data_IF_183060120195
#
_entry.id   IF_183060120195
#
_cell.length_a   1.000
_cell.length_b   1.000
_cell.length_c   1.000
_cell.angle_alpha   90.00
_cell.angle_beta   90.00
_cell.angle_gamma   90.00
#
_symmetry.space_group_name_H-M   'P 1'
#
loop_
_entity.id
_entity.type
_entity.pdbx_description
1 polymer ?
#
# COMPACT_ATOMS: atom_id res chain seq x y z
N UNK A 1 17.65 26.74 -14.15
CA UNK A 1 16.88 25.23 -13.92
C UNK A 1 16.05 25.37 -14.99
N UNK A 2 16.61 24.00 -16.55
CA UNK A 2 15.68 24.34 -17.47
C UNK A 2 14.99 23.33 -17.86
N UNK A 3 13.55 23.71 -17.66
CA UNK A 3 12.19 22.67 -17.54
C UNK A 3 12.22 21.72 -18.77
N UNK A 4 12.29 21.03 -19.18
CA UNK A 4 12.30 19.78 -20.02
C UNK A 4 10.99 20.29 -20.81
N UNK A 5 10.46 20.18 -21.75
CA UNK A 5 9.05 20.27 -21.66
C UNK A 5 8.64 19.02 -22.21
N UNK A 6 7.63 17.84 -21.78
CA UNK A 6 7.11 17.05 -22.08
C UNK A 6 7.38 16.65 -23.48
N UNK A 7 8.07 15.20 -23.48
CA UNK A 7 8.38 14.81 -24.40
C UNK A 7 8.04 15.25 -26.23
N UNK A 8 8.40 16.75 -26.67
CA UNK A 8 7.89 16.82 -27.67
C UNK A 8 8.18 16.12 -28.76
N UNK A 9 7.51 15.81 -29.79
CA UNK A 9 7.53 14.72 -31.29
C UNK A 9 7.90 13.61 -31.04
N UNK A 10 7.07 13.13 -31.05
CA UNK A 10 6.96 11.70 -31.27
C UNK A 10 7.76 11.63 -32.48
N UNK A 11 8.38 10.46 -32.83
CA UNK A 11 9.13 10.47 -34.01
C UNK A 11 9.02 10.85 -35.26
N UNK A 12 9.67 12.01 -35.93
CA UNK A 12 9.88 12.86 -37.33
C UNK A 12 10.10 11.35 -38.06
N UNK A 13 10.78 10.03 -37.83
CA UNK A 13 10.82 9.61 -38.76
C UNK A 13 9.45 8.74 -39.06
N UNK A 14 9.87 8.39 -40.56
CA UNK A 14 8.48 8.03 -40.91
C UNK A 14 8.50 6.49 -40.73
N UNK A 15 6.80 6.13 -39.63
CA UNK A 15 6.71 4.87 -39.81
C UNK A 15 6.19 4.05 -40.97
N UNK A 16 6.83 2.75 -41.50
CA UNK A 16 6.83 2.14 -42.48
C UNK A 16 5.24 1.81 -42.60
N UNK A 17 4.60 1.46 -41.65
CA UNK A 17 3.30 0.26 -41.28
C UNK A 17 2.41 1.94 -42.03
N UNK A 18 2.35 3.01 -41.69
CA UNK A 18 1.38 4.04 -42.33
C UNK A 18 0.74 4.09 -43.66
N UNK A 19 -0.28 3.33 -44.18
CA UNK A 19 0.01 3.32 -45.17
C UNK A 19 0.02 4.58 -46.27
N UNK A 20 -0.04 4.83 -47.28
CA UNK A 20 0.56 6.08 -47.98
C UNK A 20 -0.47 6.83 -48.06
N UNK A 21 -1.66 5.89 -48.67
CA UNK A 21 -2.60 7.22 -48.54
C UNK A 21 -3.24 8.34 -47.05
N UNK A 22 -2.70 7.67 -46.04
CA UNK A 22 -2.98 8.58 -44.74
C UNK A 22 -1.44 9.52 -44.57
N UNK A 23 -0.34 9.06 -45.36
CA UNK A 23 0.84 9.88 -44.73
C UNK A 23 1.27 10.64 -46.43
N UNK A 24 0.79 10.75 -47.07
CA UNK A 24 0.73 11.12 -48.36
C UNK A 24 -0.21 12.58 -48.09
N UNK A 25 0.31 14.07 -47.89
CA UNK A 25 -0.02 15.28 -48.14
C UNK A 25 -1.19 15.16 -49.37
N UNK A 26 -2.42 15.48 -49.14
CA UNK A 26 -3.22 15.66 -50.42
C UNK A 26 -2.59 17.36 -51.04
N UNK A 27 -3.22 17.46 -52.55
CA UNK A 27 -2.87 18.77 -53.26
C UNK A 27 -3.02 19.99 -52.83
N UNK A 28 -3.92 20.25 -51.30
CA UNK A 28 -4.27 21.65 -51.39
C UNK A 28 -3.81 22.08 -49.66
N UNK A 29 -2.82 21.16 -49.70
CA UNK A 29 -2.24 21.15 -48.35
C UNK A 29 -0.63 21.74 -48.82
N UNK A 30 -0.05 23.03 -48.43
CA UNK A 30 0.87 23.10 -48.95
C UNK A 30 2.44 22.40 -48.43
N UNK A 31 3.31 22.18 -48.99
CA UNK A 31 4.56 21.37 -48.69
C UNK A 31 5.20 21.83 -47.94
N UNK A 32 5.26 23.40 -47.87
CA UNK A 32 6.36 24.22 -48.21
C UNK A 32 7.47 24.36 -46.33
N UNK A 33 6.60 23.88 -45.43
CA UNK A 33 7.21 24.51 -44.12
C UNK A 33 7.33 23.82 -42.29
N UNK A 34 7.09 22.26 -42.68
CA UNK A 34 7.06 21.20 -41.56
C UNK A 34 7.87 19.70 -42.01
N UNK A 35 9.00 19.84 -41.11
CA UNK A 35 9.61 18.18 -40.98
C UNK A 35 8.52 17.20 -40.67
N UNK A 36 7.39 17.73 -40.80
CA UNK A 36 6.36 16.19 -40.18
C UNK A 36 5.02 16.16 -41.37
N UNK A 37 5.44 14.89 -41.39
CA UNK A 37 4.86 13.91 -42.73
C UNK A 37 3.30 14.02 -42.21
N UNK A 38 3.41 14.42 -41.26
CA UNK A 38 1.58 13.78 -40.26
C UNK A 38 0.92 14.89 -39.80
N UNK A 39 1.46 16.13 -40.52
CA UNK A 39 0.69 17.59 -40.23
C UNK A 39 -0.89 17.48 -40.43
N UNK A 40 -1.01 17.26 -41.88
CA UNK A 40 -2.02 17.40 -42.09
C UNK A 40 -3.27 16.68 -41.29
N UNK A 41 -2.79 15.76 -40.95
CA UNK A 41 -3.95 14.51 -39.79
C UNK A 41 -3.89 15.26 -38.64
N UNK A 42 -2.90 16.42 -38.47
CA UNK A 42 -3.08 16.76 -36.85
C UNK A 42 -4.47 18.09 -37.03
N UNK A 43 -5.10 18.09 -35.74
CA UNK A 43 -6.09 19.06 -36.12
C UNK A 43 -5.17 20.52 -35.15
N UNK A 44 -5.78 21.04 -36.55
CA UNK A 44 -5.18 22.43 -36.69
C UNK A 44 -6.09 23.78 -35.77
N UNK A 45 -7.28 23.55 -35.52
CA UNK A 45 -8.20 24.65 -35.34
C UNK A 45 -8.39 23.62 -33.73
N UNK A 46 -7.67 24.44 -32.68
CA UNK A 46 -7.71 24.20 -31.31
C UNK A 46 -9.04 24.46 -30.97
N UNK A 47 -10.21 23.89 -30.25
CA UNK A 47 -11.54 24.52 -29.73
C UNK A 47 -10.73 25.25 -28.54
N UNK A 48 -11.11 26.95 -28.29
CA UNK A 48 -10.95 27.42 -27.32
C UNK A 48 -12.16 26.82 -26.23
N UNK A 49 -11.47 25.48 -25.07
CA UNK A 49 -12.28 24.95 -24.03
C UNK A 49 -12.27 26.24 -23.02
N UNK A 50 -12.83 27.38 -23.56
CA UNK A 50 -12.68 28.14 -22.23
C UNK A 50 -14.56 27.77 -21.72
N UNK A 51 -14.57 27.42 -20.63
CA UNK A 51 -15.67 27.37 -19.92
C UNK A 51 -16.34 28.93 -19.58
N UNK A 52 -16.87 29.52 -19.96
CA UNK A 52 -17.68 30.47 -20.21
C UNK A 52 -18.60 31.01 -20.04
N UNK A 53 -18.97 30.97 -19.28
CA UNK A 53 -20.70 31.02 -19.35
C UNK A 53 -21.33 32.69 -19.33
N UNK A 54 -22.36 32.53 -19.68
CA UNK A 54 -23.16 33.75 -19.42
C UNK A 54 -23.21 34.52 -17.93
N UNK A 55 -22.45 35.62 -18.48
CA UNK A 55 -22.57 36.88 -17.62
C UNK A 55 -23.98 37.06 -16.67
N UNK A 56 -24.11 36.79 -15.94
CA UNK A 56 -25.91 36.92 -15.38
C UNK A 56 -25.77 38.07 -14.47
N UNK A 57 -26.63 38.88 -14.38
CA UNK A 57 -27.19 40.15 -13.81
C UNK A 57 -25.80 41.15 -14.04
N UNK A 58 -25.01 41.11 -15.05
CA UNK A 58 -24.30 42.18 -15.62
C UNK A 58 -24.87 42.89 -16.29
N UNK A 59 -24.59 44.43 -15.58
CA UNK A 59 -25.09 46.13 -16.71
C UNK A 59 -23.92 46.23 -17.07
N UNK A 60 -24.42 46.92 -18.53
CA UNK A 60 -23.20 47.66 -19.13
C UNK A 60 -22.34 49.24 -18.58
N UNK A 61 -23.23 49.61 -17.50
CA UNK A 61 -23.40 51.17 -17.06
C UNK A 61 -23.95 51.34 -15.96
N UNK A 62 -23.57 52.86 -15.49
CA UNK A 62 -24.92 53.36 -14.52
C UNK A 62 -26.11 53.43 -15.76
N UNK A 63 -27.73 53.48 -14.67
CA UNK A 63 -28.74 53.44 -15.03
C UNK A 63 -28.71 55.21 -16.19
N UNK A 64 -29.24 55.09 -17.12
CA UNK A 64 -30.10 56.18 -18.39
C UNK A 64 -30.53 57.39 -17.20
N UNK A 65 -29.91 58.87 -17.00
CA UNK A 65 -31.09 59.77 -16.27
C UNK A 65 -32.04 60.07 -17.44
N UNK A 66 -32.48 59.85 -18.57
CA UNK A 66 -33.33 59.89 -19.37
C UNK A 66 -34.32 58.79 -20.59
N UNK A 67 -35.43 58.92 -20.05
CA UNK A 67 -35.95 57.43 -21.59
C UNK A 67 -35.21 57.85 -22.40
N UNK A 68 -34.72 56.50 -23.57
CA UNK A 68 -34.09 56.89 -24.69
C UNK A 68 -34.98 56.63 -25.80
N UNK A 69 -34.92 56.75 -27.08
CA UNK A 69 -35.97 56.30 -28.40
C UNK A 69 -35.28 54.64 -28.20
N UNK A 70 -36.46 53.78 -28.38
CA UNK A 70 -36.46 52.57 -28.11
C UNK A 70 -36.34 51.41 -27.53
N UNK A 71 -36.09 52.58 -26.07
CA UNK A 71 -36.03 51.60 -25.21
C UNK A 71 -37.46 51.13 -24.76
N UNK A 72 -37.33 49.94 -23.72
CA UNK A 72 -38.32 49.52 -23.03
C UNK A 72 -39.65 50.05 -22.43
N UNK A 73 -40.39 50.13 -23.02
CA UNK A 73 -41.79 51.56 -22.53
C UNK A 73 -41.72 51.44 -20.89
N UNK A 74 -42.06 50.36 -20.48
CA UNK A 74 -41.81 50.10 -18.79
C UNK A 74 -40.83 50.16 -17.88
N UNK A 75 -39.54 49.56 -18.56
CA UNK A 75 -38.35 49.69 -17.39
C UNK A 75 -37.23 51.02 -17.61
N UNK A 76 -37.56 51.26 -19.48
CA UNK A 76 -36.34 52.13 -20.43
C UNK A 76 -34.68 51.83 -20.24
N UNK A 77 -34.46 50.65 -20.63
CA UNK A 77 -33.50 49.60 -20.89
C UNK A 77 -33.44 49.42 -22.23
N UNK A 78 -32.51 49.37 -22.89
CA UNK A 78 -32.80 49.22 -24.21
C UNK A 78 -32.37 47.74 -24.80
N UNK A 79 -32.22 46.86 -24.17
CA UNK A 79 -31.84 45.64 -24.43
C UNK A 79 -33.00 44.58 -24.60
N UNK A 80 -34.30 44.76 -24.49
CA UNK A 80 -35.62 44.24 -24.45
C UNK A 80 -36.60 44.83 -24.86
N UNK A 81 -37.91 44.47 -25.50
CA UNK A 81 -39.06 45.14 -25.63
C UNK A 81 -39.74 45.14 -24.41
N UNK A 82 -40.68 45.79 -24.32
CA UNK A 82 -42.29 45.71 -23.34
C UNK A 82 -42.63 44.71 -23.08
N UNK A 83 -42.83 43.59 -23.91
CA UNK A 83 -43.47 42.41 -23.91
C UNK A 83 -42.25 41.32 -22.88
N UNK A 84 -40.74 41.49 -23.04
CA UNK A 84 -39.68 40.54 -22.29
C UNK A 84 -39.60 41.27 -21.44
N UNK A 85 -40.13 42.30 -21.17
CA UNK A 85 -39.38 43.08 -19.69
C UNK A 85 -39.59 42.29 -18.20
N UNK A 86 -38.38 41.70 -17.45
CA UNK A 86 -38.62 41.15 -16.56
C UNK A 86 -38.91 41.99 -15.31
N UNK A 87 -38.89 43.55 -15.03
CA UNK A 87 -39.34 44.68 -14.44
C UNK A 87 -40.97 44.56 -14.57
N UNK A 88 -41.47 44.14 -13.46
CA UNK A 88 -43.27 44.49 -13.00
C UNK A 88 -44.02 45.37 -13.78
N UNK A 89 -44.71 45.25 -14.74
CA UNK A 89 -45.57 46.07 -15.67
C UNK A 89 -46.41 47.63 -14.82
N UNK A 90 -46.18 48.32 -14.95
CA UNK A 90 -46.27 49.82 -14.02
C UNK A 90 -47.49 50.45 -15.33
N UNK A 91 -48.19 50.87 -14.38
CA UNK A 91 -49.58 51.48 -14.99
C UNK A 91 -49.10 52.86 -15.61
N UNK A 92 -48.34 53.20 -15.02
CA UNK A 92 -47.50 54.43 -16.25
C UNK A 92 -45.79 54.21 -16.23
N UNK A 93 -45.42 53.65 -17.22
CA UNK A 93 -44.03 52.81 -17.97
C UNK A 93 -43.14 54.15 -17.59
N UNK A 94 -41.51 53.78 -17.80
CA UNK A 94 -40.50 54.74 -17.99
C UNK A 94 -40.51 55.92 -18.70
N UNK A 95 -41.10 55.43 -20.30
CA UNK A 95 -41.61 56.51 -21.14
C UNK A 95 -42.50 57.57 -20.72
N UNK A 96 -43.44 57.50 -20.31
CA UNK A 96 -44.16 58.56 -19.84
C UNK A 96 -43.46 59.34 -18.41
N UNK A 97 -42.82 58.74 -17.58
CA UNK A 97 -43.03 59.57 -16.18
C UNK A 97 -41.37 59.34 -16.18
N UNK A 98 -40.52 58.99 -17.12
CA UNK A 98 -38.90 59.16 -16.84
C UNK A 98 -38.24 58.49 -15.61
N UNK A 99 -39.38 58.01 -14.65
CA UNK A 99 -38.68 57.90 -13.15
C UNK A 99 -38.27 56.30 -13.28
N UNK A 100 -37.12 56.04 -12.31
CA UNK A 100 -36.73 54.24 -12.15
C UNK A 100 -36.11 53.82 -13.42
N UNK A 101 -35.07 54.46 -14.57
CA UNK A 101 -34.73 53.95 -15.60
C UNK A 101 -33.95 52.85 -14.96
N UNK A 102 -34.52 51.35 -15.39
CA UNK A 102 -32.78 50.38 -15.46
C UNK A 102 -32.00 50.42 -16.22
N UNK A 103 -30.88 50.10 -15.75
CA UNK A 103 -29.70 50.40 -16.77
C UNK A 103 -29.63 48.59 -17.82
N UNK A 104 -29.17 48.82 -18.79
CA UNK A 104 -28.77 47.82 -20.02
C UNK A 104 -28.22 47.01 -19.28
N UNK A 105 -28.57 45.78 -19.57
CA UNK A 105 -27.92 44.57 -19.62
C UNK A 105 -27.10 44.03 -20.86
N UNK A 106 -25.57 43.13 -20.03
CA UNK A 106 -24.92 42.53 -21.46
C UNK A 106 -25.16 41.71 -22.27
N UNK A 107 -25.58 41.54 -23.46
CA UNK A 107 -26.01 40.46 -24.41
C UNK A 107 -24.95 39.72 -24.81
N UNK A 108 -24.53 38.07 -24.08
CA UNK A 108 -23.67 37.73 -24.83
C UNK A 108 -23.76 36.55 -25.59
N UNK A 109 -23.33 35.89 -26.53
CA UNK A 109 -23.91 34.43 -27.19
C UNK A 109 -22.49 33.82 -27.00
N UNK A 110 -22.69 32.69 -26.82
CA UNK A 110 -21.89 31.58 -26.06
C UNK A 110 -22.29 30.59 -27.09
N UNK A 111 -21.56 30.34 -27.37
CA UNK A 111 -21.77 29.02 -28.61
C UNK A 111 -20.39 27.65 -27.80
N UNK A 112 -21.45 27.02 -27.30
CA UNK A 112 -20.54 25.47 -26.37
C UNK A 112 -21.10 24.38 -27.12
N UNK A 113 -20.33 23.55 -26.21
CA UNK A 113 -20.59 22.08 -26.94
C UNK A 113 -21.49 20.98 -26.49
N UNK A 114 -21.79 20.11 -26.65
CA UNK A 114 -22.99 19.52 -26.25
C UNK A 114 -23.00 19.13 -24.71
N UNK A 115 -22.07 18.75 -24.06
CA UNK A 115 -21.68 18.69 -22.82
C UNK A 115 -21.63 19.63 -21.95
N UNK A 116 -20.76 20.89 -22.54
CA UNK A 116 -20.85 22.26 -21.98
C UNK A 116 -22.24 22.97 -21.69
N UNK A 117 -23.11 22.52 -22.26
CA UNK A 117 -24.40 23.11 -22.70
C UNK A 117 -25.51 22.32 -21.16
N UNK A 118 -24.92 21.30 -21.16
CA UNK A 118 -25.98 20.29 -20.21
C UNK A 118 -25.30 20.45 -18.62
N UNK A 119 -23.66 20.91 -18.69
CA UNK A 119 -23.34 20.92 -17.54
C UNK A 119 -24.09 21.51 -16.61
N UNK A 120 -24.57 20.76 -15.22
CA UNK A 120 -25.15 21.69 -14.10
C UNK A 120 -24.52 22.39 -13.47
N UNK A 121 -23.10 22.52 -13.63
CA UNK A 121 -21.93 23.51 -12.48
C UNK A 121 -21.42 24.65 -13.66
N UNK A 122 -22.50 25.10 -14.73
CA UNK A 122 -22.25 26.03 -15.42
C UNK A 122 -22.55 27.42 -14.81
N UNK A 123 -21.44 28.35 -14.71
CA UNK A 123 -21.72 29.81 -13.87
C UNK A 123 -21.25 29.37 -12.43
N UNK A 124 -21.21 27.88 -12.04
CA UNK A 124 -20.37 27.50 -10.79
C UNK A 124 -19.25 28.75 -10.06
N UNK A 125 -19.49 29.66 -8.80
CA UNK A 125 -18.37 30.43 -8.16
C UNK A 125 -17.39 29.49 -7.53
N UNK A 126 -16.50 29.47 -7.59
CA UNK A 126 -15.79 28.75 -6.24
C UNK A 126 -15.72 28.70 -5.13
N UNK A 127 -16.40 30.60 -5.22
CA UNK A 127 -16.28 31.15 -4.01
C UNK A 127 -17.46 30.27 -3.22
N UNK A 128 -18.92 29.68 -3.74
CA UNK A 128 -19.18 29.05 -2.58
C UNK A 128 -19.22 27.50 -2.26
N UNK A 129 -18.20 27.07 -2.52
CA UNK A 129 -17.74 25.76 -1.95
C UNK A 129 -17.48 26.27 -0.78
N UNK A 130 -16.88 27.35 -0.36
CA UNK A 130 -16.57 27.77 1.14
C UNK A 130 -17.68 27.67 2.04
N UNK A 131 -18.88 27.57 1.60
CA UNK A 131 -20.38 27.48 2.66
C UNK A 131 -19.81 25.95 3.05
N UNK A 132 -19.74 24.77 2.13
CA UNK A 132 -19.39 23.90 2.57
C UNK A 132 -18.30 23.33 3.44
N UNK A 133 -17.44 24.03 3.38
CA UNK A 133 -16.45 24.14 4.31
C UNK A 133 -16.28 24.08 5.56
N UNK A 134 -17.36 25.52 5.73
CA UNK A 134 -18.20 26.07 6.86
C UNK A 134 -18.74 25.25 7.96
N UNK A 135 -20.15 24.32 6.71
CA UNK A 135 -20.81 23.64 7.34
C UNK A 135 -19.90 22.26 7.74
N UNK A 136 -18.99 21.62 7.37
CA UNK A 136 -18.27 20.92 7.33
C UNK A 136 -16.94 21.27 8.90
N UNK A 137 -16.63 22.25 8.38
CA UNK A 137 -15.68 22.74 10.09
C UNK A 137 -17.08 22.59 11.43
N UNK A 138 -18.45 23.21 11.05
CA UNK A 138 -19.16 23.14 12.45
C UNK A 138 -19.23 21.84 12.60
N UNK A 139 -19.86 20.83 11.78
CA UNK A 139 -19.61 20.12 12.14
C UNK A 139 -18.78 18.54 12.75
N UNK A 140 -17.47 18.90 12.55
CA UNK A 140 -16.46 18.82 13.39
C UNK A 140 -15.84 19.41 14.39
N UNK A 141 -16.44 20.41 14.61
CA UNK A 141 -16.47 21.02 16.47
C UNK A 141 -17.80 20.88 16.93
N UNK A 142 -18.59 20.27 16.14
CA UNK A 142 -20.17 19.60 17.51
C UNK A 142 -19.47 18.16 17.58
N UNK A 143 -18.87 17.62 16.78
CA UNK A 143 -18.53 16.26 16.68
C UNK A 143 -16.89 15.90 17.89
N UNK A 144 -16.11 16.88 17.74
CA UNK A 144 -15.13 17.33 19.21
C UNK A 144 -15.83 17.54 20.47
N UNK A 145 -16.96 18.38 20.78
CA UNK A 145 -17.20 18.76 21.63
C UNK A 145 -18.45 17.80 22.48
N UNK A 146 -19.04 16.97 20.86
CA UNK A 146 -19.54 15.31 21.39
C UNK A 146 -18.73 14.22 21.85
N UNK A 147 -17.47 14.05 21.56
CA UNK A 147 -16.44 13.53 21.41
C UNK A 147 -15.92 13.56 22.87
N UNK A 148 -15.60 14.96 23.49
CA UNK A 148 -14.49 15.37 24.62
C UNK A 148 -15.79 15.25 26.12
N UNK A 149 -17.33 15.84 25.82
CA UNK A 149 -18.47 15.30 26.80
C UNK A 149 -18.47 14.08 26.91
N UNK A 150 -18.46 12.65 25.73
CA UNK A 150 -18.43 11.50 26.12
C UNK A 150 -17.32 11.02 26.73
N UNK A 151 -16.02 11.48 26.88
CA UNK A 151 -14.28 11.35 27.46
C UNK A 151 -15.01 12.05 28.58
N UNK A 152 -15.63 13.23 29.32
CA UNK A 152 -15.79 13.55 30.68
C UNK A 152 -16.33 12.64 31.19
N UNK A 153 -17.86 12.09 30.92
CA UNK A 153 -18.75 10.99 31.63
C UNK A 153 -18.51 9.79 32.00
N UNK A 154 -17.29 9.41 31.39
CA UNK A 154 -16.78 7.82 31.60
C UNK A 154 -15.31 7.94 32.68
N UNK A 155 -15.36 7.70 34.01
CA UNK A 155 -14.42 8.42 34.85
C UNK A 155 -13.00 7.47 34.39
N UNK A 156 -12.19 8.18 34.65
CA UNK A 156 -10.91 8.24 34.67
C UNK A 156 -10.34 6.93 34.02
N UNK A 157 -9.23 7.33 32.93
CA UNK A 157 -7.97 6.41 32.63
C UNK A 157 -7.39 6.97 32.03
N UNK A 158 -6.21 8.18 32.56
CA UNK A 158 -5.73 9.39 32.24
C UNK A 158 -4.79 9.23 31.16
N UNK A 159 -4.22 8.37 29.99
CA UNK A 159 -3.50 7.53 29.39
C UNK A 159 -3.94 7.05 28.30
N UNK A 160 -4.66 6.24 27.87
CA UNK A 160 -5.08 5.32 27.09
C UNK A 160 -5.84 6.20 26.06
N UNK A 161 -6.66 7.12 26.50
CA UNK A 161 -8.19 7.01 26.13
C UNK A 161 -7.79 8.16 25.12
N UNK A 162 -6.77 9.39 24.87
CA UNK A 162 -6.10 10.38 23.75
C UNK A 162 -5.96 9.47 22.52
N UNK A 163 -5.48 8.32 22.50
CA UNK A 163 -4.78 7.14 21.67
C UNK A 163 -6.31 7.07 20.98
N UNK A 164 -7.49 6.46 21.93
CA UNK A 164 -8.35 5.78 21.34
C UNK A 164 -9.35 6.26 21.14
N UNK A 165 -9.39 7.80 21.03
CA UNK A 165 -10.36 9.13 20.66
C UNK A 165 -9.86 9.55 19.54
N UNK A 166 -8.42 9.34 18.93
CA UNK A 166 -7.49 9.74 17.55
C UNK A 166 -7.91 8.21 16.79
N UNK A 167 -8.32 7.25 17.48
CA UNK A 167 -7.64 6.38 16.86
C UNK A 167 -9.65 5.52 16.57
N UNK A 168 -10.43 6.20 17.39
CA UNK A 168 -12.09 5.99 16.61
C UNK A 168 -12.50 7.68 16.05
N UNK A 169 -11.34 8.34 15.68
CA UNK A 169 -12.04 9.49 15.14
C UNK A 169 -11.59 9.13 13.14
N UNK A 170 -10.50 7.93 13.89
CA UNK A 170 -9.24 7.80 12.27
C UNK A 170 -10.17 6.50 11.93
N UNK A 171 -10.87 5.43 12.41
CA UNK A 171 -11.63 4.38 12.42
C UNK A 171 -13.08 4.84 12.11
N UNK A 172 -13.29 5.60 12.60
CA UNK A 172 -15.42 6.42 11.90
C UNK A 172 -14.95 7.35 10.69
N UNK A 173 -13.83 7.90 10.09
CA UNK A 173 -13.77 7.70 8.31
C UNK A 173 -14.64 7.19 7.70
N UNK A 174 -15.77 6.07 8.11
CA UNK A 174 -16.61 5.58 7.06
C UNK A 174 -15.97 4.36 6.47
N UNK A 175 -15.18 3.82 6.81
CA UNK A 175 -14.37 2.64 6.93
C UNK A 175 -14.49 1.37 7.76
N UNK A 176 -15.27 1.11 8.32
CA UNK A 176 -15.81 -0.13 8.41
C UNK A 176 -16.27 -1.27 7.25
N UNK A 177 -15.28 -1.32 7.22
CA UNK A 177 -15.34 -2.54 5.40
C UNK A 177 -15.73 -3.72 6.54
N UNK A 178 -16.66 -4.66 6.16
CA UNK A 178 -16.90 -5.94 6.94
C UNK A 178 -15.84 -6.96 6.50
N UNK A 179 -14.86 -7.45 7.54
CA UNK A 179 -14.15 -8.67 7.55
C UNK A 179 -14.13 -9.53 5.96
N UNK A 180 -15.29 -9.43 5.67
CA UNK A 180 -15.69 -10.44 4.62
C UNK A 180 -15.05 -10.13 3.16
N UNK A 181 -15.09 -8.92 3.37
CA UNK A 181 -14.61 -8.07 1.69
C UNK A 181 -13.59 -7.19 2.34
N UNK A 182 -12.17 -8.07 2.42
CA UNK A 182 -11.22 -7.16 2.39
C UNK A 182 -10.39 -7.73 0.89
N UNK A 183 -9.87 -5.81 0.61
CA UNK A 183 -9.25 -6.21 -0.46
C UNK A 183 -8.41 -6.86 -0.69
N UNK A 184 -7.84 -7.62 -1.59
CA UNK A 184 -6.80 -8.94 -2.15
C UNK A 184 -5.71 -8.12 -2.21
N UNK A 185 -5.80 -6.65 -2.67
CA UNK A 185 -4.71 -6.18 -2.36
C UNK A 185 -3.64 -5.26 -1.32
N UNK A 186 -2.37 -5.82 -1.06
CA UNK A 186 -2.02 -5.25 0.37
C UNK A 186 -1.38 -3.84 0.09
N UNK A 187 -2.40 -3.21 0.94
CA UNK A 187 -1.82 -1.76 1.27
C UNK A 187 -0.40 -1.19 1.22
N UNK A 188 0.62 -2.50 2.18
CA UNK A 188 1.83 -2.25 2.62
C UNK A 188 2.49 -1.84 1.76
N UNK A 189 2.33 -2.78 0.56
CA UNK A 189 3.06 -2.70 -0.97
C UNK A 189 2.54 -1.71 -1.61
N UNK A 190 3.61 -0.88 -1.86
CA UNK A 190 3.42 -0.02 -2.83
C UNK A 190 3.77 -0.26 -4.56
N UNK A 191 2.87 -0.32 -5.58
CA UNK A 191 2.70 -0.72 -6.81
C UNK A 191 4.33 0.03 -7.83
N UNK A 192 5.04 -1.02 -8.01
CA UNK A 192 5.91 -0.30 -9.07
C UNK A 192 5.95 0.90 -9.65
N UNK A 193 5.18 1.36 -10.21
CA UNK A 193 4.82 2.96 -10.90
C UNK A 193 5.04 3.54 -10.36
N UNK A 194 4.29 3.57 -8.96
CA UNK A 194 4.27 4.72 -7.80
C UNK A 194 5.39 5.00 -7.06
N UNK A 195 6.51 4.13 -7.24
CA UNK A 195 7.39 4.78 -6.99
C UNK A 195 8.28 5.76 -7.05
N UNK A 196 8.38 6.35 -8.59
CA UNK A 196 8.35 7.37 -8.86
C UNK A 196 7.51 7.85 -9.65
N UNK A 197 6.85 9.11 -9.75
CA UNK A 197 5.54 9.36 -10.41
C UNK A 197 5.72 10.62 -11.76
N UNK A 198 7.24 10.75 -11.71
CA UNK A 198 8.24 11.55 -12.80
C UNK A 198 7.72 11.14 -13.94
N UNK A 199 7.24 11.82 -15.43
CA UNK A 199 7.01 11.15 -16.45
C UNK A 199 9.00 10.13 -17.31
N UNK A 200 9.65 11.07 -16.96
CA UNK A 200 10.81 10.57 -17.69
C UNK A 200 12.03 9.69 -16.51
N UNK A 201 11.13 8.82 -15.61
CA UNK A 201 11.42 7.56 -14.89
C UNK A 201 11.79 6.15 -15.43
N UNK A 202 11.73 5.17 -14.42
CA UNK A 202 12.25 3.89 -15.06
C UNK A 202 10.67 3.58 -15.49
N UNK A 203 10.48 2.53 -16.86
CA UNK A 203 9.70 2.32 -17.74
C UNK A 203 8.71 1.47 -16.91
N UNK A 204 7.60 1.11 -16.29
CA UNK A 204 6.62 -0.14 -16.08
C UNK A 204 5.95 -0.29 -17.53
N UNK A 205 5.80 -1.90 -17.54
CA UNK A 205 5.39 -2.39 -18.33
C UNK A 205 4.04 -3.07 -17.48
N UNK A 206 3.09 -2.32 -18.00
CA UNK A 206 1.82 -3.00 -17.19
C UNK A 206 0.86 -4.21 -17.77
N UNK A 207 1.14 -4.83 -18.69
CA UNK A 207 0.86 -6.08 -18.99
C UNK A 207 2.06 -7.12 -18.73
N UNK A 208 3.55 -7.03 -18.45
CA UNK A 208 4.11 -8.13 -17.65
C UNK A 208 4.27 -7.30 -16.18
N UNK A 209 4.09 -6.34 -15.71
CA UNK A 209 4.22 -6.12 -14.64
C UNK A 209 5.59 -6.00 -13.81
N UNK A 210 6.28 -5.63 -14.66
CA UNK A 210 7.76 -5.09 -14.32
C UNK A 210 8.24 -4.15 -15.25
N UNK A 211 9.72 -3.41 -14.15
CA UNK A 211 10.41 -2.42 -14.55
C UNK A 211 11.29 -3.05 -15.80
N UNK A 212 11.22 -2.29 -16.89
CA UNK A 212 12.00 -2.32 -17.86
C UNK A 212 13.29 -2.04 -17.90
N UNK A 213 13.50 -0.60 -17.34
CA UNK A 213 14.60 0.00 -17.58
C UNK A 213 14.62 1.32 -16.57
N UNK A 214 15.96 1.56 -15.91
CA UNK A 214 16.53 2.03 -15.19
C UNK A 214 16.43 3.45 -15.29
N UNK A 215 15.99 3.81 -16.22
CA UNK A 215 15.67 5.28 -16.10
C UNK A 215 16.92 6.20 -16.63
N UNK A 216 16.76 7.58 -16.54
CA UNK A 216 17.62 8.09 -16.95
C UNK A 216 18.44 9.03 -15.47
N UNK A 217 17.75 9.01 -14.61
CA UNK A 217 18.03 9.30 -12.86
C UNK A 217 18.24 8.08 -11.77
N UNK A 218 19.26 8.55 -11.18
CA UNK A 218 19.35 7.24 -10.28
C UNK A 218 18.43 7.80 -8.88
N UNK A 219 17.02 6.80 -8.76
CA UNK A 219 16.18 6.83 -8.13
C UNK A 219 15.92 6.00 -7.42
N UNK A 220 14.93 5.46 -6.67
CA UNK A 220 14.49 4.09 -5.78
C UNK A 220 13.91 3.70 -6.64
N UNK A 221 13.16 3.94 -7.86
CA UNK A 221 12.45 2.77 -8.97
C UNK A 221 13.93 2.26 -9.78
N UNK A 222 14.80 3.67 -9.94
CA UNK A 222 16.12 2.56 -10.63
C UNK A 222 17.02 1.44 -9.96
N UNK A 223 16.93 1.88 -8.27
CA UNK A 223 17.57 0.72 -7.92
C UNK A 223 16.71 -0.31 -7.68
N UNK A 224 15.57 -0.20 -7.83
CA UNK A 224 14.77 -1.87 -7.51
C UNK A 224 15.19 -2.51 -9.03
N UNK A 225 15.06 -1.78 -10.41
CA UNK A 225 15.16 -2.34 -11.71
C UNK A 225 16.52 -2.79 -11.90
N UNK A 226 17.83 -2.39 -11.28
CA UNK A 226 18.94 -2.93 -10.54
C UNK A 226 19.08 -4.22 -9.98
N UNK A 227 18.14 -4.33 -8.80
CA UNK A 227 17.65 -5.46 -7.86
C UNK A 227 17.40 -6.25 -8.69
N UNK A 228 16.37 -6.25 -9.68
CA UNK A 228 15.25 -7.25 -10.02
C UNK A 228 16.32 -7.71 -11.81
N UNK A 229 17.20 -7.00 -11.90
CA UNK A 229 17.82 -7.53 -13.17
C UNK A 229 19.05 -8.38 -12.46
N UNK A 230 19.77 -7.67 -11.15
CA UNK A 230 20.62 -8.83 -10.54
C UNK A 230 20.24 -9.79 -10.11
N UNK A 231 19.04 -9.74 -9.38
CA UNK A 231 18.45 -10.96 -8.84
C UNK A 231 18.32 -11.97 -9.63
N UNK A 232 17.64 -11.81 -11.16
CA UNK A 232 18.11 -12.38 -12.10
C UNK A 232 18.50 -13.22 -12.71
N UNK A 233 19.99 -12.38 -12.77
CA UNK A 233 20.97 -13.38 -12.54
C UNK A 233 21.85 -13.99 -11.89
N UNK A 234 21.41 -13.51 -10.48
CA UNK A 234 22.35 -14.25 -9.09
C UNK A 234 21.88 -15.16 -8.81
N UNK A 235 22.27 -16.03 -7.79
CA UNK A 235 22.08 -17.39 -7.22
C UNK A 235 22.34 -18.30 -8.44
N UNK A 236 21.45 -19.43 -8.52
CA UNK A 236 21.71 -20.91 -9.14
C UNK A 236 21.40 -20.30 -10.97
N UNK A 237 21.24 -19.07 -11.02
CA UNK A 237 21.38 -18.98 -12.42
C UNK A 237 22.76 -18.90 -13.47
N UNK A 238 23.50 -17.68 -11.92
CA UNK A 238 24.80 -17.64 -12.68
C UNK A 238 25.55 -19.04 -13.01
N UNK A 239 25.19 -20.16 -11.68
CA UNK A 239 25.90 -21.53 -11.65
C UNK A 239 25.78 -22.37 -12.72
N UNK A 240 24.16 -21.88 -13.65
CA UNK A 240 23.56 -22.83 -14.56
C UNK A 240 24.12 -22.15 -15.96
N UNK A 241 24.27 -21.02 -16.17
CA UNK A 241 25.35 -20.40 -16.63
C UNK A 241 26.79 -20.93 -17.02
N UNK A 242 27.06 -21.15 -15.82
CA UNK A 242 28.60 -21.83 -15.61
C UNK A 242 28.38 -23.05 -16.21
N UNK A 243 27.21 -24.27 -16.02
CA UNK A 243 27.33 -25.48 -16.55
C UNK A 243 26.92 -25.39 -17.89
N UNK A 244 26.21 -24.69 -18.08
CA UNK A 244 25.84 -24.72 -19.81
C UNK A 244 27.56 -24.34 -20.43
N UNK A 245 27.63 -23.16 -20.05
CA UNK A 245 29.44 -23.39 -20.82
C UNK A 245 30.11 -24.23 -20.86
N UNK A 246 30.20 -24.90 -19.30
CA UNK A 246 31.07 -25.88 -19.94
C UNK A 246 30.55 -27.16 -20.75
N UNK A 247 29.32 -27.53 -20.84
CA UNK A 247 28.84 -28.27 -21.27
C UNK A 247 29.12 -28.40 -22.84
N UNK A 248 28.68 -27.11 -23.22
CA UNK A 248 29.30 -26.54 -24.55
C UNK A 248 31.02 -26.62 -24.48
N UNK A 249 31.52 -26.48 -23.73
CA UNK A 249 33.36 -26.65 -23.73
C UNK A 249 33.43 -28.24 -23.72
N UNK A 250 32.80 -29.02 -23.34
CA UNK A 250 32.82 -30.55 -23.02
C UNK A 250 32.46 -30.78 -24.44
N UNK A 251 31.86 -30.65 -24.81
CA UNK A 251 30.69 -31.18 -26.08
C UNK A 251 31.98 -31.01 -27.46
N UNK A 252 32.61 -29.44 -27.64
CA UNK A 252 33.85 -29.41 -28.02
C UNK A 252 34.93 -30.19 -28.38
N UNK A 253 35.05 -30.72 -26.86
CA UNK A 253 35.87 -31.23 -26.29
C UNK A 253 36.04 -32.90 -26.97
N UNK A 254 34.76 -33.26 -26.68
CA UNK A 254 34.54 -34.57 -27.61
C UNK A 254 33.70 -35.94 -26.43
N UNK A 255 33.34 -34.78 -25.36
CA UNK A 255 32.62 -35.50 -24.07
C UNK A 255 31.20 -34.81 -24.50
N UNK A 256 30.19 -36.08 -24.32
CA UNK A 256 28.91 -36.02 -24.53
C UNK A 256 28.01 -35.86 -23.34
N UNK A 257 28.32 -34.41 -22.64
CA UNK A 257 27.74 -34.18 -21.80
C UNK A 257 26.59 -33.15 -22.24
N UNK A 258 25.55 -33.01 -21.99
CA UNK A 258 24.99 -32.60 -22.37
C UNK A 258 23.54 -31.69 -21.25
N UNK A 259 23.15 -30.40 -20.69
CA UNK A 259 22.76 -30.42 -19.31
C UNK A 259 20.83 -30.52 -19.29
N UNK A 260 20.23 -30.45 -20.01
CA UNK A 260 19.25 -31.00 -20.29
C UNK A 260 18.66 -32.74 -19.96
N UNK A 261 19.67 -33.44 -20.72
CA UNK A 261 19.56 -34.67 -21.26
C UNK A 261 19.94 -35.62 -20.16
N UNK A 262 21.06 -34.95 -19.49
CA UNK A 262 22.01 -36.06 -18.52
C UNK A 262 22.59 -35.06 -17.21
N UNK A 263 21.80 -34.21 -16.35
CA UNK A 263 22.05 -33.31 -15.92
C UNK A 263 22.97 -33.46 -14.70
N UNK A 264 22.59 -34.48 -13.94
CA UNK A 264 23.44 -35.18 -12.84
C UNK A 264 24.99 -35.73 -12.99
N UNK A 265 24.77 -36.03 -14.37
CA UNK A 265 26.20 -37.01 -14.85
C UNK A 265 26.97 -35.56 -15.27
N UNK A 266 26.68 -34.43 -15.75
CA UNK A 266 27.05 -33.04 -15.96
C UNK A 266 27.39 -32.37 -14.77
N UNK A 267 26.74 -31.93 -14.21
CA UNK A 267 27.34 -32.08 -12.46
C UNK A 267 27.60 -32.80 -11.61
N UNK A 268 28.51 -34.35 -11.68
CA UNK A 268 28.98 -34.67 -10.75
C UNK A 268 30.37 -34.43 -11.80
N UNK A 269 30.64 -34.44 -13.03
CA UNK A 269 32.00 -34.00 -13.42
C UNK A 269 32.34 -32.54 -13.69
N UNK A 270 31.27 -31.54 -13.39
CA UNK A 270 31.65 -30.34 -13.42
C UNK A 270 32.22 -30.15 -11.78
N UNK A 271 31.60 -30.98 -11.05
CA UNK A 271 32.32 -30.77 -9.42
C UNK A 271 33.82 -31.60 -9.41
N UNK A 272 33.74 -32.95 -10.23
CA UNK A 272 35.50 -33.49 -10.53
C UNK A 272 36.71 -32.49 -10.71
N UNK A 273 35.87 -31.71 -12.21
CA UNK A 273 37.04 -30.97 -12.93
C UNK A 273 37.27 -29.73 -11.67
N UNK A 274 36.34 -29.19 -11.03
CA UNK A 274 36.72 -28.30 -9.94
C UNK A 274 37.46 -28.84 -8.59
N UNK A 275 37.45 -29.73 -8.12
CA UNK A 275 38.36 -30.22 -7.58
C UNK A 275 39.55 -30.42 -8.35
N UNK A 276 39.86 -30.82 -9.51
CA UNK A 276 41.23 -30.73 -10.29
C UNK A 276 41.79 -29.86 -10.43
N UNK A 277 40.47 -28.73 -10.37
CA UNK A 277 41.76 -27.56 -10.82
C UNK A 277 41.94 -26.60 -9.44
N UNK A 278 41.32 -27.06 -8.12
CA UNK A 278 41.91 -26.75 -7.22
C UNK A 278 43.13 -26.94 -7.05
N UNK A 279 42.92 -28.63 -6.83
CA UNK A 279 44.59 -29.25 -6.51
C UNK A 279 45.33 -28.73 -7.93
N UNK A 280 45.07 -28.41 -9.24
CA UNK A 280 46.33 -28.25 -9.95
C UNK A 280 46.65 -26.27 -9.17
N UNK A 281 45.63 -25.67 -9.09
CA UNK A 281 46.02 -24.50 -8.52
C UNK A 281 47.12 -24.27 -7.33
N UNK A 282 46.54 -25.76 -6.15
CA UNK A 282 46.92 -26.01 -4.78
C UNK A 282 48.74 -26.52 -4.96
N UNK A 283 48.85 -27.24 -6.46
CA UNK A 283 50.70 -27.65 -6.85
C UNK A 283 50.82 -26.64 -7.67
N UNK A 284 50.49 -25.83 -8.44
CA UNK A 284 51.07 -24.72 -9.16
C UNK A 284 51.51 -23.85 -7.68
N UNK A 285 50.98 -23.34 -6.79
CA UNK A 285 51.19 -22.74 -5.41
C UNK A 285 52.28 -23.33 -5.08
N UNK A 286 52.38 -23.78 -4.74
CA UNK A 286 53.06 -25.03 -3.44
C UNK A 286 54.81 -25.05 -4.57
N UNK A 287 54.45 -25.23 -6.48
CA UNK A 287 55.99 -25.72 -6.86
C UNK A 287 56.03 -24.32 -7.24
N UNK A 288 55.29 -22.69 -7.10
CA UNK A 288 55.85 -21.99 -7.07
C UNK A 288 56.35 -21.37 -6.05
N UNK A 289 55.66 -21.55 -4.88
CA UNK A 289 56.53 -21.74 -3.56
C UNK A 289 58.23 -21.90 -3.06
N UNK A 290 58.25 -23.24 -4.19
CA UNK A 290 59.41 -23.71 -3.96
C UNK A 290 60.58 -23.56 -4.47
N UNK A 291 59.75 -22.93 -5.38
CA UNK A 291 60.96 -22.24 -6.42
C UNK A 291 61.32 -20.70 -6.41
N UNK A 292 60.12 -19.84 -5.53
CA UNK A 292 60.58 -18.66 -5.44
C UNK A 292 61.06 -18.06 -3.80
N UNK A 293 60.93 -19.71 -3.14
CA UNK A 293 61.00 -19.42 -1.43
C UNK A 293 59.65 -18.26 -1.03
N UNK A 294 59.68 -18.16 0.50
CA UNK A 294 58.59 -17.36 1.00
C UNK A 294 57.21 -18.05 2.06
N UNK A 295 57.72 -19.05 2.33
CA UNK A 295 56.70 -20.08 2.96
C UNK A 295 56.80 -19.18 4.33
N UNK A 296 57.62 -18.54 5.32
CA UNK A 296 57.67 -18.07 6.55
C UNK A 296 56.85 -16.98 6.44
N UNK A 297 56.27 -15.90 5.16
CA UNK A 297 55.76 -15.23 5.03
C UNK A 297 54.46 -15.63 5.04
N UNK A 298 53.85 -16.74 4.44
CA UNK A 298 52.76 -16.79 4.56
C UNK A 298 52.10 -17.56 5.75
N UNK A 299 53.14 -18.04 6.28
CA UNK A 299 52.60 -18.47 7.49
C UNK A 299 51.86 -17.58 8.99
N UNK A 300 51.08 -17.35 9.63
CA UNK A 300 50.53 -16.12 10.47
C UNK A 300 51.43 -16.43 11.53
N UNK A 301 52.21 -15.78 11.57
CA UNK A 301 53.12 -15.32 13.05
C UNK A 301 52.06 -14.76 14.24
N UNK A 302 52.04 -15.00 15.39
CA UNK A 302 51.78 -14.02 16.17
C UNK A 302 52.14 -12.73 16.08
N UNK A 303 52.41 -12.54 15.52
CA UNK A 303 53.46 -11.14 15.70
C UNK A 303 52.74 -10.39 14.34
N UNK A 304 52.21 -11.32 13.47
CA UNK A 304 51.47 -10.44 12.00
C UNK A 304 50.12 -9.58 12.34
N UNK A 305 49.79 -9.76 13.88
CA UNK A 305 48.52 -8.86 14.25
C UNK A 305 48.96 -7.64 15.30
N UNK A 306 50.19 -7.87 15.46
CA UNK A 306 51.14 -6.53 16.37
C UNK A 306 52.03 -5.79 15.41
N UNK A 307 52.25 -6.41 14.10
CA UNK A 307 53.90 -5.91 13.50
C UNK A 307 52.80 -4.63 12.77
N UNK A 308 52.72 -3.62 13.06
CA UNK A 308 52.42 -2.14 12.14
C UNK A 308 52.88 -2.39 10.50
N UNK A 309 52.34 -3.12 9.68
CA UNK A 309 52.72 -3.27 8.31
C UNK A 309 52.32 -2.05 7.66
N UNK A 310 51.50 -0.98 8.18
CA UNK A 310 51.02 0.04 7.63
C UNK A 310 50.90 1.30 8.70
N UNK A 311 51.03 2.47 8.81
CA UNK A 311 51.00 3.43 9.78
C UNK A 311 49.60 4.24 9.80
N UNK A 312 48.72 4.16 8.60
CA UNK A 312 47.37 4.56 8.02
C UNK A 312 46.46 3.41 7.63
N UNK A 313 45.88 2.78 8.75
CA UNK A 313 44.70 2.35 8.35
C UNK A 313 43.41 3.16 8.74
N UNK A 314 42.99 3.73 7.88
CA UNK A 314 41.77 4.49 8.34
C UNK A 314 40.84 3.16 8.74
N UNK A 315 40.43 4.05 9.60
CA UNK A 315 39.33 3.54 10.38
C UNK A 315 38.32 4.99 10.97
N UNK A 316 37.31 4.21 10.15
CA UNK A 316 35.81 5.10 10.29
C UNK A 316 35.31 4.97 11.64
N UNK A 317 34.72 5.84 12.37
CA UNK A 317 34.54 5.77 13.60
C UNK A 317 33.10 6.14 13.70
N UNK A 318 32.08 5.39 14.12
CA UNK A 318 30.74 6.02 14.36
C UNK A 318 30.76 6.93 15.20
N UNK A 319 29.67 8.31 14.98
CA UNK A 319 29.37 9.12 16.27
C UNK A 319 29.42 8.20 17.53
N UNK A 320 29.33 7.48 17.82
CA UNK A 320 29.86 6.68 19.23
C UNK A 320 30.85 6.30 19.54
N UNK A 321 32.00 6.50 18.72
CA UNK A 321 33.20 5.89 18.70
C UNK A 321 33.79 4.70 18.74
N UNK A 322 32.37 3.94 18.01
CA UNK A 322 32.79 2.60 17.52
C UNK A 322 33.25 2.21 15.91
N UNK A 323 34.08 0.86 15.69
CA UNK A 323 34.65 1.28 14.69
C UNK A 323 33.86 0.29 13.79
N UNK A 324 33.07 1.26 12.53
CA UNK A 324 32.47 0.59 11.64
C UNK A 324 32.86 -0.64 10.48
N UNK A 325 31.98 -1.77 10.85
CA UNK A 325 31.91 -3.04 10.53
C UNK A 325 32.59 -3.79 11.48
N UNK A 326 33.28 -3.45 12.44
CA UNK A 326 34.03 -4.36 13.24
C UNK A 326 32.88 -5.18 14.41
N UNK A 327 32.79 -6.56 14.30
CA UNK A 327 31.79 -7.48 15.28
C UNK A 327 31.48 -6.78 16.45
N UNK A 328 30.33 -6.49 16.97
CA UNK A 328 30.08 -5.76 18.32
C UNK A 328 30.68 -7.26 18.89
N UNK A 329 31.41 -7.25 20.05
CA UNK A 329 31.57 -8.33 21.01
C UNK A 329 30.31 -8.43 22.34
N UNK A 330 29.87 -9.07 22.32
CA UNK A 330 29.04 -9.45 22.97
C UNK A 330 29.47 -9.10 25.08
N UNK A 331 28.48 -8.25 24.98
CA UNK A 331 28.42 -7.86 26.35
C UNK A 331 28.75 -9.00 27.53
N UNK A 332 29.12 -9.15 28.52
CA UNK A 332 29.75 -10.22 29.75
C UNK A 332 28.48 -9.33 30.60
N UNK A 333 28.15 -10.24 31.44
CA UNK A 333 27.15 -9.72 32.28
C UNK A 333 27.68 -9.34 33.64
N UNK A 334 27.36 -8.59 34.45
CA UNK A 334 28.19 -8.25 35.83
C UNK A 334 28.73 -9.42 36.80
N UNK A 335 28.03 -10.14 36.61
CA UNK A 335 28.39 -12.13 37.27
C UNK A 335 29.12 -12.44 36.52
N UNK A 336 30.54 -12.98 37.14
CA UNK A 336 31.47 -14.34 36.64
C UNK A 336 31.07 -15.07 35.55
N UNK A 337 30.43 -15.08 34.34
CA UNK A 337 30.25 -16.00 33.70
C UNK A 337 31.03 -17.04 33.42
N UNK A 338 30.96 -18.69 33.33
CA UNK A 338 31.31 -19.45 32.93
C UNK A 338 32.32 -19.97 33.29
N UNK A 339 32.48 -19.93 35.14
CA UNK A 339 33.28 -20.30 36.11
C UNK A 339 33.20 -22.19 35.95
N UNK A 340 33.87 -22.53 35.35
CA UNK A 340 34.08 -24.04 35.90
C UNK A 340 35.01 -24.16 37.04
N UNK A 341 34.12 -24.87 38.12
CA UNK A 341 34.59 -25.54 39.08
C UNK A 341 35.16 -27.13 39.02
N UNK A 342 36.35 -27.42 39.68
CA UNK A 342 36.17 -29.20 39.94
C UNK A 342 36.68 -30.03 38.48
N UNK A 343 36.91 -29.29 37.00
CA UNK A 343 36.79 -29.85 36.10
C UNK A 343 35.84 -30.69 35.31
N UNK A 344 35.10 -29.76 35.61
CA UNK A 344 33.67 -29.92 34.21
C UNK A 344 34.27 -28.96 33.25
N UNK A 345 33.49 -29.33 32.14
CA UNK A 345 33.29 -28.38 30.98
C UNK A 345 32.42 -27.93 30.56
N UNK A 346 31.14 -28.07 31.30
CA UNK A 346 30.18 -27.11 31.68
C UNK A 346 29.64 -26.60 33.00
N UNK A 347 29.09 -25.07 33.16
CA UNK A 347 28.90 -24.45 34.06
C UNK A 347 27.59 -25.26 34.81
N UNK A 348 27.42 -25.15 36.37
CA UNK A 348 26.10 -25.96 37.56
C UNK A 348 25.06 -25.02 36.87
N UNK A 349 24.19 -25.89 36.44
CA UNK A 349 22.72 -25.28 35.78
C UNK A 349 22.69 -25.69 34.13
N UNK A 350 23.85 -26.02 33.86
CA UNK A 350 23.44 -26.20 32.10
C UNK A 350 22.76 -27.25 31.19
N UNK A 351 22.31 -28.25 33.04
CA UNK A 351 21.73 -29.17 32.78
C UNK A 351 20.24 -29.48 33.77
N UNK A 352 19.40 -30.00 33.37
CA UNK A 352 18.50 -29.57 34.24
C UNK A 352 17.46 -31.51 33.87
N UNK A 353 17.18 -32.23 35.11
CA UNK A 353 16.82 -33.08 34.99
C UNK A 353 15.71 -33.67 36.98
N UNK A 354 14.38 -34.24 36.38
CA UNK A 354 13.55 -34.33 37.59
C UNK A 354 13.41 -33.84 39.03
N UNK A 355 13.54 -31.98 38.07
CA UNK A 355 13.16 -30.37 39.71
C UNK A 355 14.41 -30.90 40.30
N UNK A 356 15.51 -31.12 39.41
CA UNK A 356 17.08 -30.72 40.15
C UNK A 356 18.19 -30.61 39.00
N UNK A 357 19.14 -29.39 39.03
CA UNK A 357 20.01 -28.86 38.09
C UNK A 357 21.48 -29.60 38.52
N UNK A 358 21.47 -29.86 37.11
CA UNK A 358 23.61 -30.16 37.40
C UNK A 358 24.43 -29.73 36.04
N UNK A 359 25.12 -30.97 35.68
CA UNK A 359 26.02 -30.40 34.78
C UNK A 359 25.70 -31.08 33.70
N UNK A 360 26.00 -30.44 32.37
CA UNK A 360 25.36 -30.58 31.39
C UNK A 360 26.97 -32.17 30.09
N UNK A 361 28.11 -31.99 31.03
CA UNK A 361 28.78 -33.11 30.97
C UNK A 361 29.01 -34.28 31.34
N UNK A 362 28.62 -34.05 32.69
CA UNK A 362 29.05 -35.21 32.98
C UNK A 362 27.36 -35.88 34.07
N UNK A 363 26.24 -35.37 34.02
CA UNK A 363 24.99 -35.42 34.54
C UNK A 363 24.77 -35.50 35.37
N UNK A 364 25.97 -35.12 36.28
CA UNK A 364 26.14 -35.24 37.99
C UNK A 364 25.15 -34.19 38.43
N UNK A 365 23.74 -34.62 39.42
CA UNK A 365 23.33 -33.66 40.19
C UNK A 365 23.53 -33.19 41.17
N UNK A 366 25.04 -32.85 41.87
CA UNK A 366 25.60 -32.73 42.88
C UNK A 366 26.64 -31.59 42.83
N UNK A 367 26.37 -30.21 43.42
CA UNK A 367 27.17 -29.35 43.10
C UNK A 367 28.10 -29.41 43.41
N UNK A 368 29.36 -29.36 42.81
CA UNK A 368 31.13 -29.17 43.14
C UNK A 368 31.29 -30.84 43.43
N UNK A 369 30.87 -31.73 42.45
CA UNK A 369 31.46 -32.90 42.14
C UNK A 369 32.84 -33.06 41.41
N UNK A 370 33.70 -33.83 41.28
CA UNK A 370 34.23 -33.55 40.27
C UNK A 370 33.63 -34.69 39.05
N UNK A 371 34.22 -33.98 37.80
CA UNK A 371 33.63 -34.08 36.84
C UNK A 371 34.12 -35.78 36.29
N UNK A 372 33.03 -36.50 35.91
CA UNK A 372 32.64 -38.18 35.64
C UNK A 372 32.98 -38.06 33.97
N UNK A 373 33.41 -37.52 33.29
CA UNK A 373 33.42 -37.44 32.03
C UNK A 373 32.10 -37.95 31.54
N UNK A 374 32.52 -39.21 30.10
CA UNK A 374 31.37 -39.58 29.29
C UNK A 374 31.06 -40.90 30.44
N UNK A 375 31.61 -41.02 31.22
CA UNK A 375 31.32 -42.07 31.84
C UNK A 375 29.97 -41.61 33.10
N UNK A 376 29.74 -40.58 33.68
CA UNK A 376 28.59 -40.18 34.36
C UNK A 376 27.83 -40.37 33.61
N UNK A 377 27.68 -39.98 32.33
CA UNK A 377 26.75 -40.18 31.30
C UNK A 377 26.10 -41.67 31.10
N UNK A 378 26.78 -42.73 30.71
CA UNK A 378 26.29 -43.93 30.59
C UNK A 378 26.04 -44.11 32.09
N UNK A 379 25.81 -43.87 32.97
CA UNK A 379 25.93 -44.64 34.30
C UNK A 379 24.48 -43.89 34.26
N UNK A 380 24.28 -42.71 34.28
CA UNK A 380 22.50 -41.63 34.17
C UNK A 380 21.90 -42.65 33.21
N UNK A 381 21.98 -43.06 31.92
CA UNK A 381 21.29 -43.90 30.86
C UNK A 381 21.12 -45.44 31.38
N UNK A 382 22.19 -45.78 32.26
CA UNK A 382 21.87 -47.51 32.84
C UNK A 382 20.66 -46.91 34.40
N UNK A 383 21.21 -46.41 34.80
CA UNK A 383 20.39 -45.81 36.07
C UNK A 383 18.73 -45.79 35.48
N UNK A 384 18.32 -45.07 34.54
CA UNK A 384 17.48 -44.65 33.72
C UNK A 384 16.60 -46.04 33.12
N UNK A 385 17.46 -47.04 32.75
CA UNK A 385 16.65 -48.05 32.25
C UNK A 385 16.55 -48.96 33.49
N UNK A 386 17.41 -48.93 34.18
CA UNK A 386 17.11 -49.79 35.64
C UNK A 386 15.45 -49.47 36.05
N UNK A 387 15.84 -47.90 36.55
CA UNK A 387 14.30 -47.78 37.04
C UNK A 387 13.20 -48.07 36.08
N UNK A 388 13.18 -47.74 34.81
CA UNK A 388 12.39 -48.34 33.64
C UNK A 388 11.78 -49.80 33.93
N UNK A 389 12.59 -50.20 33.87
CA UNK A 389 13.07 -51.81 34.11
C UNK A 389 12.10 -52.30 35.90
N UNK A 390 12.25 -51.85 37.00
CA UNK A 390 11.46 -51.28 37.90
C UNK A 390 9.76 -51.15 37.69
N UNK A 391 9.50 -49.87 37.29
CA UNK A 391 8.13 -49.75 36.98
C UNK A 391 7.35 -50.63 36.13
N UNK A 392 8.35 -51.72 35.34
CA UNK A 392 7.62 -52.57 34.38
C UNK A 392 7.09 -54.29 35.63
N UNK A 393 7.71 -54.38 36.29
CA UNK A 393 7.93 -55.54 37.66
C UNK A 393 7.19 -54.83 38.64
N UNK A 394 6.60 -53.82 39.07
CA UNK A 394 5.57 -53.13 39.57
C UNK A 394 3.90 -53.38 39.39
N UNK A 395 4.15 -53.37 37.93
CA UNK A 395 3.34 -53.06 36.90
C UNK A 395 2.85 -54.83 36.80
N UNK A 396 2.66 -55.40 36.99
CA UNK A 396 2.87 -57.00 36.43
C UNK A 396 1.87 -57.88 37.95
N UNK A 397 1.70 -57.34 39.04
CA UNK A 397 1.14 -58.24 40.04
C UNK A 397 -0.40 -57.84 40.56
N UNK A 398 -1.20 -56.60 39.67
CA UNK A 398 -2.28 -56.14 40.20
C UNK A 398 -3.17 -56.32 38.48
N UNK A 399 -3.60 -57.46 38.52
CA UNK A 399 -5.10 -57.58 37.90
C UNK A 399 -6.31 -59.02 38.54
N UNK A 400 -7.14 -58.03 38.33
CA UNK A 400 -8.15 -58.55 38.30
C UNK A 400 -9.55 -58.30 37.37
N UNK A 401 -10.29 -59.57 36.86
CA UNK A 401 -10.87 -59.44 35.53
C UNK A 401 -12.27 -58.32 35.56
N UNK A 402 -12.93 -58.54 34.32
CA UNK A 402 -14.38 -57.54 34.36
C UNK A 402 -15.80 -57.81 34.35
N UNK A 403 -16.87 -57.13 34.96
CA UNK A 403 -18.18 -57.10 34.79
C UNK A 403 -18.53 -55.96 34.19
N UNK A 404 -19.61 -56.25 33.93
CA UNK A 404 -20.58 -55.05 32.97
C UNK A 404 -21.48 -54.39 33.87
N UNK A 405 -22.49 -53.59 32.92
CA UNK A 405 -23.42 -52.48 32.76
C UNK A 405 -22.81 -51.43 33.16
N UNK A 406 -23.90 -49.94 32.37
CA UNK A 406 -24.65 -50.09 31.79
C UNK A 406 -24.97 -48.61 31.42
N UNK A 407 -25.29 -48.36 29.67
CA UNK A 407 -25.44 -47.47 29.16
C UNK A 407 -26.48 -46.42 29.24
N UNK A 408 -25.85 -45.31 29.15
CA UNK A 408 -27.02 -43.68 28.90
C UNK A 408 -26.24 -43.03 27.44
N UNK A 409 -27.39 -42.92 26.69
CA UNK A 409 -27.19 -42.41 25.42
C UNK A 409 -27.35 -40.78 25.67
N UNK A 410 -26.17 -40.44 23.99
CA UNK A 410 -26.51 -38.68 23.99
C UNK A 410 -27.35 -39.24 22.86
N UNK A 411 -28.60 -37.93 22.85
CA UNK A 411 -29.92 -37.91 21.91
C UNK A 411 -29.47 -36.50 21.57
N UNK A 412 -29.44 -36.24 20.07
CA UNK A 412 -29.89 -34.86 19.91
C UNK A 412 -31.57 -34.96 19.14
N UNK A 413 -31.92 -34.02 19.27
CA UNK A 413 -33.04 -33.65 18.82
C UNK A 413 -33.16 -32.15 18.03
N UNK A 414 -32.84 -32.59 16.66
CA UNK A 414 -33.75 -31.53 15.81
C UNK A 414 -35.19 -31.40 15.85
N UNK A 415 -36.13 -30.41 15.96
CA UNK A 415 -36.85 -29.84 15.54
C UNK A 415 -37.31 -28.66 15.13
N UNK A 416 -37.60 -28.83 13.54
CA UNK A 416 -38.19 -27.73 12.60
C UNK A 416 -39.97 -27.80 12.77
N UNK A 417 -40.29 -26.71 12.83
CA UNK A 417 -41.65 -26.52 12.09
C UNK A 417 -42.08 -25.05 12.50
N UNK A 418 -42.65 -23.96 11.50
CA UNK A 418 -43.32 -23.80 10.63
C UNK A 418 -44.81 -22.88 10.99
N UNK A 419 -45.12 -21.78 10.90
CA UNK A 419 -46.26 -21.38 10.40
C UNK A 419 -46.18 -20.21 10.31
N UNK A 420 -47.12 -19.38 9.18
CA UNK A 420 -46.99 -17.96 8.86
C UNK A 420 -48.00 -17.36 9.84
N UNK A 421 -48.06 -15.74 9.21
CA UNK A 421 -48.48 -14.72 8.93
C UNK A 421 -48.33 -13.30 8.81
N UNK A 422 -48.46 -12.79 7.59
CA UNK A 422 -48.60 -11.68 7.11
C UNK A 422 -49.94 -11.16 7.78
N UNK A 423 -50.02 -9.65 7.96
CA UNK A 423 -50.87 -8.70 7.77
C UNK A 423 -50.72 -7.42 7.94
N UNK A 424 -50.48 -6.32 7.39
CA UNK A 424 -50.95 -5.22 7.37
C UNK A 424 -52.13 -3.92 8.58
N UNK A 425 -51.69 -2.76 8.27
CA UNK A 425 -52.13 -1.63 8.77
C UNK A 425 -52.60 -1.36 10.19
N UNK A 426 -52.40 -0.34 10.56
CA UNK A 426 -52.79 0.48 11.49
C UNK A 426 -52.17 1.77 12.35
N UNK A 427 -51.93 2.78 11.81
CA UNK A 427 -51.19 4.42 12.51
C UNK A 427 -52.22 4.73 13.58
N UNK A 428 -51.71 4.25 14.72
CA UNK A 428 -52.17 5.41 16.46
C UNK A 428 -51.16 5.35 16.58
N UNK A 429 -50.75 7.20 16.86
CA UNK A 429 -50.11 7.50 17.27
C UNK A 429 -50.20 7.35 18.90
N UNK A 430 -49.45 6.45 19.37
CA UNK A 430 -48.76 6.29 20.98
C UNK A 430 -48.57 7.50 21.46
N UNK A 431 -48.94 7.84 22.59
CA UNK A 431 -48.38 9.21 23.31
C UNK A 431 -47.18 8.50 24.21
N UNK A 432 -45.69 9.01 24.04
CA UNK A 432 -44.96 8.76 24.88
C UNK A 432 -44.82 8.35 26.39
N UNK A 433 -44.41 7.41 26.73
CA UNK A 433 -44.50 6.94 28.70
C UNK A 433 -43.29 7.83 28.60
N UNK A 434 -43.42 8.39 30.13
CA UNK A 434 -42.79 9.25 30.88
C UNK A 434 -41.29 8.57 30.89
N UNK A 435 -40.99 7.04 30.73
CA UNK A 435 -39.79 6.71 30.58
C UNK A 435 -39.04 6.92 29.33
N UNK A 436 -39.44 7.20 28.31
CA UNK A 436 -38.68 7.30 26.68
C UNK A 436 -38.83 8.88 26.69
N UNK A 437 -39.21 10.16 27.31
CA UNK A 437 -38.74 11.26 27.93
C UNK A 437 -37.59 11.85 28.53
N UNK A 438 -37.16 11.04 29.27
CA UNK A 438 -36.05 11.01 30.55
C UNK A 438 -34.58 9.49 29.57
N UNK A 439 -35.11 8.82 28.71
CA UNK A 439 -33.72 8.78 27.87
C UNK A 439 -34.26 9.63 26.32
N UNK A 440 -32.40 10.30 26.73
CA UNK A 440 -32.36 11.27 25.19
C UNK A 440 -32.73 10.28 23.77
N UNK A 441 -32.87 10.95 23.08
CA UNK A 441 -32.90 10.74 21.34
C UNK A 441 -32.30 9.92 21.14
N UNK A 442 -32.37 8.89 20.50
CA UNK A 442 -31.22 7.86 20.15
C UNK A 442 -31.02 7.66 18.77
N UNK A 443 -29.63 7.45 18.58
CA UNK A 443 -28.98 7.63 17.20
C UNK A 443 -30.13 7.21 15.99
N UNK A 444 -30.70 6.04 16.23
CA UNK A 444 -32.02 5.53 15.35
C UNK A 444 -32.88 6.69 14.74
N UNK A 445 -33.54 7.60 16.01
CA UNK A 445 -34.43 8.56 15.58
C UNK A 445 -33.52 9.51 14.97
N UNK A 446 -32.68 10.25 15.31
CA UNK A 446 -31.43 10.82 14.77
C UNK A 446 -31.69 10.61 12.85
N UNK A 447 -31.12 9.35 13.16
CA UNK A 447 -31.01 8.65 11.24
C UNK A 447 -32.49 9.09 10.63
N UNK A 448 -33.33 8.27 11.41
CA UNK A 448 -34.82 8.77 10.65
C UNK A 448 -34.95 9.99 10.67
N UNK A 449 -34.69 10.53 11.53
CA UNK A 449 -34.94 12.36 11.23
C UNK A 449 -34.58 13.01 9.85
N UNK A 450 -32.66 12.41 9.47
CA UNK A 450 -32.10 12.89 8.36
C UNK A 450 -32.45 12.33 7.58
N UNK A 451 -33.01 11.21 7.37
CA UNK A 451 -33.63 10.94 6.15
C UNK A 451 -35.29 10.98 5.76
N UNK A 452 -35.73 11.41 6.49
CA UNK A 452 -37.23 11.97 6.54
C UNK A 452 -36.76 13.78 6.43
N UNK A 453 -36.04 14.80 6.69
CA UNK A 453 -35.29 15.54 6.37
C UNK A 453 -34.83 15.77 4.80
N UNK A 454 -34.04 14.99 4.58
CA UNK A 454 -33.33 15.00 2.95
C UNK A 454 -34.45 14.63 2.24
N UNK A 455 -35.50 13.38 2.62
CA UNK A 455 -36.56 13.45 1.58
C UNK A 455 -37.55 14.77 1.21
N UNK A 456 -37.73 15.58 2.79
CA UNK A 456 -38.56 16.56 2.52
C UNK A 456 -37.69 17.55 1.60
N UNK A 457 -36.52 17.99 1.62
CA UNK A 457 -36.16 18.85 0.65
C UNK A 457 -35.98 18.68 -0.32
N UNK A 458 -35.90 17.15 -0.71
CA UNK A 458 -35.86 16.96 -2.42
C UNK A 458 -37.24 17.28 -3.26
N UNK A 459 -36.99 18.07 -4.35
CA UNK A 459 -37.91 18.86 -4.99
C UNK A 459 -38.60 17.62 -6.07
N UNK A 460 -38.07 16.43 -6.21
CA UNK A 460 -38.65 15.56 -6.58
C UNK A 460 -39.03 14.01 -5.92
N UNK A 461 -39.32 14.84 -4.57
CA UNK A 461 -39.96 13.52 -3.78
C UNK A 461 -41.59 13.59 -3.70
N UNK A 462 -42.37 14.92 -4.03
CA UNK A 462 -43.17 15.27 -4.70
C UNK A 462 -44.01 13.86 -6.04
N UNK A 463 -43.04 13.39 -6.84
CA UNK A 463 -43.33 12.65 -7.90
C UNK A 463 -42.67 11.56 -8.19
N UNK A 464 -42.04 11.17 -7.31
CA UNK A 464 -41.80 9.77 -6.67
C UNK A 464 -43.00 8.82 -5.91
N UNK A 465 -44.11 8.67 -7.06
CA UNK A 465 -44.78 7.49 -6.31
C UNK A 465 -46.43 7.75 -7.08
N UNK A 466 -46.40 8.39 -7.90
CA UNK A 466 -47.58 8.67 -9.04
C UNK A 466 -47.59 7.91 -10.06
N UNK A 467 -46.64 6.78 -10.37
CA UNK A 467 -46.30 5.96 -10.84
C UNK A 467 -46.90 4.60 -10.66
N UNK A 468 -48.07 4.24 -10.49
CA UNK A 468 -48.80 2.51 -10.40
C UNK A 468 -49.93 2.89 -11.79
N UNK A 469 -50.02 1.62 -12.44
CA UNK A 469 -50.71 1.81 -13.32
C UNK A 469 -52.20 1.54 -12.74
N UNK A 470 -52.74 2.17 -13.07
CA UNK A 470 -54.52 1.95 -13.10
C UNK A 470 -55.03 0.45 -13.33
N UNK A 471 -55.49 -0.71 -12.31
CA UNK A 471 -55.93 -2.14 -12.87
C UNK A 471 -57.70 -1.43 -12.28
#
# INVERSE_FOLDING_TARGET
>A
MSSRKPADVASKERNEYIPSFISKKPFYVDDDSTNDYLEHQRLHKQTTDQSKWYDRGKRAGPAATKYRKGACENCGAMTHKTKECLSRPRKQGAKWTGKDIQADEVVQKVDMGWDAKRDRWNGYDAGEYRQVVEEYEELEKLKRVTGQKKVTDGEDDEGSAEEEVRYAEESDMGRQQSTATRNLRIREDTAKYLLNLDLDSAKYDPKTRRMVDMGAQEDQAAALVAEENFVRSSGDAAEFEKAQKYAWEAQESGQKIHLQANPTSGEILRKKEHAESEFKRQTQRKALLEKYGGAEHLAPTPLRDTMVVENERFVEYDETGAIKGAPKKAAKSKYPENILTNNHTSVWGSWWHEFEWGYACCFSTVKNSYCTGEDGKKAFEEADKMLMLQQAIDGAEEQPEPEAEESTERGDQEQENDDKQTEGSGTKSKKRTLIEVQSGITEEELESYKRSRLAAEDPMAKFMGQDAPAQ
#
